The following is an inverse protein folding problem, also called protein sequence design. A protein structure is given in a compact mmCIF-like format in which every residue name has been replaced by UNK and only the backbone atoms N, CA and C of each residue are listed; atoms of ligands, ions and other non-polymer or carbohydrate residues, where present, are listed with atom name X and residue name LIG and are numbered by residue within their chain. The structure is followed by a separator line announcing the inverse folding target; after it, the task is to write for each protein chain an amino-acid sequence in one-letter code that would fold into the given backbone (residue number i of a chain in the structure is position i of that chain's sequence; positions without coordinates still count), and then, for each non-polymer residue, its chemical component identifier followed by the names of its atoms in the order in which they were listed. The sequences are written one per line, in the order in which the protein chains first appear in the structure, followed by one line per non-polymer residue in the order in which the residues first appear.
data_IF_460009030413
#
_entry.id   IF_460009030413
#
_cell.length_a   1.000
_cell.length_b   1.000
_cell.length_c   1.000
_cell.angle_alpha   90.00
_cell.angle_beta   90.00
_cell.angle_gamma   90.00
#
_symmetry.space_group_name_H-M   'P 1'
#
loop_
_entity.id
_entity.type
_entity.pdbx_description
1 polymer ?
#
# COMPACT_ATOMS: atom_id res chain seq x y z
N UNK A 1 -3.39 -33.16 -29.59
CA UNK A 1 -4.38 -31.65 -28.90
C UNK A 1 -4.63 -31.08 -29.83
N UNK A 2 -5.61 -30.73 -30.05
CA UNK A 2 -6.62 -30.01 -30.93
C UNK A 2 -6.27 -29.05 -30.95
N UNK A 3 -6.61 -27.65 -32.30
CA UNK A 3 -6.11 -26.22 -32.02
C UNK A 3 -7.04 -25.57 -30.91
N UNK A 4 -8.08 -26.08 -30.25
CA UNK A 4 -8.84 -25.87 -29.47
C UNK A 4 -8.11 -25.51 -27.93
N UNK A 5 -7.88 -27.07 -27.73
CA UNK A 5 -7.60 -26.99 -26.64
C UNK A 5 -6.09 -26.59 -26.60
N UNK A 6 -4.95 -26.29 -27.01
CA UNK A 6 -4.06 -25.04 -26.81
C UNK A 6 -4.69 -23.50 -26.92
N UNK A 7 -5.93 -23.16 -27.88
CA UNK A 7 -6.49 -21.98 -27.47
C UNK A 7 -6.40 -21.74 -25.96
N UNK A 8 -7.43 -22.53 -25.48
CA UNK A 8 -7.95 -22.92 -23.76
C UNK A 8 -6.74 -23.05 -23.10
N UNK A 9 -5.60 -23.25 -23.08
CA UNK A 9 -4.35 -23.78 -22.50
C UNK A 9 -3.31 -22.15 -22.29
N UNK A 10 -3.43 -21.32 -23.12
CA UNK A 10 -3.44 -20.26 -23.80
C UNK A 10 -3.74 -19.30 -22.66
N UNK A 11 -5.03 -19.75 -23.06
CA UNK A 11 -5.93 -18.23 -22.17
C UNK A 11 -5.63 -18.57 -20.53
N UNK A 12 -6.29 -20.09 -20.56
CA UNK A 12 -5.56 -20.24 -19.20
C UNK A 12 -4.15 -19.70 -18.60
N UNK A 13 -3.21 -20.26 -19.01
CA UNK A 13 -2.04 -19.48 -18.81
C UNK A 13 -1.94 -18.00 -18.61
N UNK A 14 -2.21 -17.40 -19.51
CA UNK A 14 -2.70 -15.85 -19.33
C UNK A 14 -3.47 -15.15 -18.36
N UNK A 15 -4.78 -16.12 -17.66
CA UNK A 15 -5.19 -15.20 -16.56
C UNK A 15 -4.20 -15.35 -15.55
N UNK A 16 -3.96 -16.84 -15.21
CA UNK A 16 -2.73 -17.19 -13.95
C UNK A 16 -1.72 -16.15 -13.94
N UNK A 17 -1.03 -15.94 -14.98
CA UNK A 17 -0.42 -14.72 -15.23
C UNK A 17 -0.73 -13.20 -14.96
N UNK A 18 -1.80 -12.94 -14.93
CA UNK A 18 -2.94 -11.55 -14.28
C UNK A 18 -2.97 -11.89 -13.17
N UNK A 19 -3.13 -13.13 -12.85
CA UNK A 19 -3.84 -12.95 -11.32
C UNK A 19 -2.23 -12.93 -10.59
N UNK A 20 -1.40 -13.80 -10.76
CA UNK A 20 -0.33 -13.24 -10.17
C UNK A 20 0.22 -12.06 -10.32
N UNK A 21 0.23 -11.44 -10.67
CA UNK A 21 0.54 -10.07 -11.26
C UNK A 21 0.12 -8.83 -10.07
N UNK A 22 -1.62 -9.43 -10.57
CA UNK A 22 -2.30 -8.74 -9.18
C UNK A 22 -1.78 -9.12 -7.64
N UNK A 23 -2.02 -10.30 -7.44
CA UNK A 23 -1.30 -10.25 -6.53
C UNK A 23 0.00 -9.98 -6.41
N UNK A 24 1.07 -10.29 -6.59
CA UNK A 24 1.90 -9.54 -6.13
C UNK A 24 2.53 -8.18 -6.04
N UNK A 25 1.56 -7.18 -6.74
CA UNK A 25 1.36 -5.74 -6.77
C UNK A 25 0.57 -5.71 -5.58
N UNK A 26 -0.13 -6.25 -5.04
CA UNK A 26 -0.54 -6.22 -3.23
C UNK A 26 0.27 -6.26 -2.50
N UNK A 27 1.26 -6.84 -2.52
CA UNK A 27 2.45 -7.28 -1.28
C UNK A 27 4.05 -6.22 -2.15
N UNK A 28 4.07 -5.70 -3.38
CA UNK A 28 5.07 -5.41 -3.62
C UNK A 28 5.64 -3.79 -2.79
N UNK A 29 4.82 -3.20 -2.07
CA UNK A 29 4.99 -1.85 -1.66
C UNK A 29 5.60 -2.40 0.00
N UNK A 30 6.06 -1.11 0.72
CA UNK A 30 6.23 -1.48 2.32
C UNK A 30 4.62 -1.16 2.79
N UNK A 31 4.56 -0.03 2.20
CA UNK A 31 3.14 -0.17 3.25
C UNK A 31 2.07 -0.65 2.90
N UNK A 32 1.98 -1.63 1.44
CA UNK A 32 0.76 -2.39 1.00
C UNK A 32 1.03 -3.47 2.12
N UNK A 33 2.20 -4.13 2.52
CA UNK A 33 2.97 -4.98 3.06
C UNK A 33 1.98 -4.83 5.08
N UNK A 34 2.29 -3.62 5.03
CA UNK A 34 1.58 -3.20 6.27
C UNK A 34 0.67 -3.29 6.66
N UNK A 35 -0.56 -2.66 5.54
CA UNK A 35 -1.41 -2.58 5.37
C UNK A 35 -2.32 -4.02 5.72
N UNK A 36 -1.73 -4.94 4.83
CA UNK A 36 -1.71 -6.80 5.06
C UNK A 36 -1.59 -7.08 6.56
N UNK A 37 -0.56 -6.92 7.00
CA UNK A 37 -0.31 -7.04 8.36
C UNK A 37 -1.58 -7.08 9.47
N UNK A 38 -1.58 -5.77 9.21
CA UNK A 38 -3.19 -5.25 10.21
C UNK A 38 -4.10 -5.92 9.78
N UNK A 39 -4.71 -6.43 8.59
CA UNK A 39 -5.66 -6.70 8.46
C UNK A 39 -5.86 -8.36 8.93
N UNK A 40 -4.37 -8.92 8.69
CA UNK A 40 -4.42 -10.37 9.16
C UNK A 40 -4.31 -10.39 10.52
N UNK A 41 -3.54 -9.55 11.30
CA UNK A 41 -3.38 -9.57 12.76
C UNK A 41 -5.08 -9.45 13.01
N UNK A 42 -6.14 -8.45 12.61
CA UNK A 42 -7.82 -8.46 12.67
C UNK A 42 -8.30 -9.73 12.71
N UNK A 43 -7.92 -10.33 11.26
CA UNK A 43 -8.69 -11.57 10.96
C UNK A 43 -8.31 -12.90 11.74
N UNK A 44 -6.84 -13.09 12.23
CA UNK A 44 -6.34 -14.13 12.95
C UNK A 44 -5.33 -13.84 13.94
N UNK A 45 -5.63 -13.43 14.74
CA UNK A 45 -4.99 -13.46 16.30
C UNK A 45 -3.65 -14.63 16.78
N UNK A 46 -3.72 -15.88 15.73
CA UNK A 46 -3.30 -16.95 16.06
C UNK A 46 -1.45 -16.95 15.55
N UNK A 47 -0.90 -15.97 14.62
CA UNK A 47 -0.18 -15.63 14.11
C UNK A 47 0.44 -14.30 15.18
N UNK A 48 1.81 -14.58 15.65
CA UNK A 48 2.73 -13.81 15.87
C UNK A 48 3.51 -12.61 15.14
N UNK A 49 3.01 -11.59 15.62
CA UNK A 49 3.44 -10.19 14.10
C UNK A 49 4.67 -10.21 13.82
N UNK A 50 5.67 -11.01 14.75
CA UNK A 50 7.38 -11.13 13.90
C UNK A 50 7.51 -11.94 13.35
N UNK A 51 6.73 -13.46 12.89
CA UNK A 51 6.53 -14.20 12.03
C UNK A 51 6.13 -13.70 10.23
N UNK A 52 4.64 -12.40 10.68
CA UNK A 52 4.48 -11.62 9.64
C UNK A 52 5.67 -10.93 9.31
N UNK A 53 6.11 -10.29 9.82
CA UNK A 53 7.14 -9.28 9.27
C UNK A 53 8.31 -10.24 8.54
N UNK A 54 8.06 -11.05 9.53
CA UNK A 54 9.54 -12.34 8.88
C UNK A 54 9.12 -12.87 7.28
N UNK A 55 7.71 -12.93 6.86
CA UNK A 55 7.15 -13.48 5.76
C UNK A 55 7.11 -12.37 4.83
N UNK A 56 6.77 -11.41 5.03
CA UNK A 56 6.72 -10.57 4.25
C UNK A 56 7.92 -9.31 3.73
N UNK A 57 9.36 -10.18 4.32
CA UNK A 57 10.47 -9.47 4.37
C UNK A 57 10.25 -8.11 4.65
N UNK A 58 9.89 -7.77 5.95
CA UNK A 58 9.91 -6.63 6.41
C UNK A 58 11.17 -6.46 7.52
N UNK A 59 11.37 -5.52 7.88
CA UNK A 59 12.73 -5.36 9.08
C UNK A 59 11.49 -4.62 9.97
N UNK A 60 12.20 -5.68 11.29
CA UNK A 60 11.19 -5.54 12.65
C UNK A 60 11.11 -4.19 12.92
N UNK A 61 12.46 -3.38 13.09
CA UNK A 61 12.78 -2.36 13.28
C UNK A 61 11.01 -1.21 12.65
N UNK A 62 10.47 -1.64 11.45
CA UNK A 62 8.99 -0.99 11.07
C UNK A 62 8.32 -0.78 11.86
N UNK A 63 7.86 -2.44 12.70
CA UNK A 63 6.60 -2.71 13.81
C UNK A 63 6.80 -1.69 14.84
N UNK A 64 8.41 -0.95 15.10
CA UNK A 64 8.52 -0.43 16.15
C UNK A 64 8.13 1.18 15.86
N UNK A 65 8.34 1.36 14.73
CA UNK A 65 8.60 2.94 13.86
C UNK A 65 7.25 3.52 13.51
N UNK A 66 6.08 2.34 13.08
CA UNK A 66 4.97 2.54 12.70
C UNK A 66 4.55 3.64 14.16
N UNK A 67 3.78 4.91 13.28
CA UNK A 67 3.08 5.67 14.31
C UNK A 67 1.41 5.13 14.40
N UNK A 68 1.80 4.40 15.49
CA UNK A 68 0.34 3.83 16.23
C UNK A 68 -0.42 5.14 16.69
N UNK A 69 -1.60 4.87 15.83
CA UNK A 69 -2.23 6.03 14.99
C UNK A 69 -2.26 6.63 16.91
N UNK A 70 -2.15 7.62 17.21
CA UNK A 70 -2.26 8.67 17.87
C UNK A 70 -3.55 9.11 17.36
N UNK A 71 -4.51 9.08 18.71
CA UNK A 71 -5.89 10.29 18.40
C UNK A 71 -5.60 11.23 17.94
N UNK A 72 -5.44 11.54 16.81
CA UNK A 72 -5.77 12.71 15.99
C UNK A 72 -6.81 13.90 16.69
N UNK A 73 -6.60 14.66 17.61
CA UNK A 73 -7.28 15.89 18.27
C UNK A 73 -7.99 16.47 17.08
N UNK A 74 -8.89 16.96 17.83
CA UNK A 74 -9.99 17.78 16.77
C UNK A 74 -9.35 19.19 15.81
N UNK A 75 -8.44 19.78 16.46
CA UNK A 75 -7.34 20.98 15.97
C UNK A 75 -7.07 20.27 14.80
N UNK A 76 -6.19 18.86 14.82
CA UNK A 76 -5.14 18.93 14.32
C UNK A 76 -5.97 18.06 12.61
N UNK A 77 -7.14 17.59 12.96
CA UNK A 77 -8.07 16.90 11.65
C UNK A 77 -8.54 18.17 11.35
N UNK A 78 -8.95 19.83 11.98
CA UNK A 78 -9.16 20.83 11.00
C UNK A 78 -8.32 21.28 10.81
N UNK A 79 -6.96 21.49 10.87
CA UNK A 79 -5.50 22.13 10.17
C UNK A 79 -4.95 21.40 9.71
N UNK A 80 -5.23 19.78 9.32
CA UNK A 80 -5.40 18.76 8.20
C UNK A 80 -6.25 19.33 7.20
N UNK A 81 -7.40 19.46 7.47
CA UNK A 81 -8.42 20.19 6.08
C UNK A 81 -8.00 21.19 5.61
N UNK A 82 -7.60 21.72 6.44
CA UNK A 82 -7.33 23.53 6.02
C UNK A 82 -6.26 23.32 4.91
N UNK A 83 -5.53 22.42 5.27
CA UNK A 83 -4.14 22.48 4.36
C UNK A 83 -4.41 22.01 3.32
N UNK A 84 -5.06 20.73 3.40
CA UNK A 84 -5.64 20.09 1.84
C UNK A 84 -6.45 20.87 1.12
N UNK A 85 -7.27 21.94 1.48
CA UNK A 85 -8.05 22.67 0.60
C UNK A 85 -7.84 23.50 0.26
N UNK A 86 -6.25 24.58 1.09
CA UNK A 86 -5.40 25.49 0.70
C UNK A 86 -4.41 25.34 -0.63
N UNK A 87 -4.79 23.87 -0.08
CA UNK A 87 -3.33 23.27 -1.06
C UNK A 87 -4.25 22.90 -3.27
N UNK A 88 -5.39 22.63 -2.42
CA UNK A 88 -6.39 22.92 -4.03
C UNK A 88 -6.30 24.51 -4.55
N UNK A 89 -6.70 25.18 -3.25
CA UNK A 89 -6.87 26.64 -3.98
C UNK A 89 -5.66 27.27 -4.32
N UNK A 90 -4.92 26.77 -4.43
CA UNK A 90 -3.26 27.27 -4.91
C UNK A 90 -2.68 26.33 -5.68
N UNK A 91 -3.43 25.66 -6.30
CA UNK A 91 -3.13 24.64 -7.51
C UNK A 91 -2.00 23.91 -7.06
N UNK A 92 -1.75 23.49 -5.38
CA UNK A 92 -0.20 22.59 -5.05
C UNK A 92 0.65 23.61 -5.60
N UNK A 93 0.90 24.75 -5.73
CA UNK A 93 1.62 25.63 -6.15
C UNK A 93 3.06 26.12 -4.91
N UNK A 94 2.31 25.80 -3.68
CA UNK A 94 2.67 26.69 -2.51
C UNK A 94 3.78 25.74 -2.02
N UNK A 95 5.09 25.90 -1.83
CA UNK A 95 6.19 24.97 -1.64
C UNK A 95 7.09 24.39 -2.50
N UNK A 96 6.48 24.37 -3.84
CA UNK A 96 6.88 23.71 -5.54
C UNK A 96 7.99 24.85 -5.44
N UNK A 97 9.34 24.47 -5.42
CA UNK A 97 10.54 25.20 -5.69
C UNK A 97 10.81 25.83 -6.84
N UNK A 98 10.18 26.79 -7.75
CA UNK A 98 10.05 27.42 -8.81
C UNK A 98 11.44 27.38 -8.76
N UNK A 99 12.21 26.72 -9.90
CA UNK A 99 13.20 27.03 -10.72
C UNK A 99 13.47 27.75 -11.81
N UNK A 100 13.16 29.25 -11.37
CA UNK A 100 13.12 30.12 -12.42
C UNK A 100 14.70 30.03 -12.82
N UNK A 101 14.66 29.31 -14.26
CA UNK A 101 16.16 29.68 -14.89
C UNK A 101 15.67 31.09 -15.79
N UNK A 102 16.18 31.87 -15.39
CA UNK A 102 15.95 33.43 -16.17
C UNK A 102 16.89 32.77 -17.17
#
# INVERSE_FOLDING_TARGET
MTPEQQKIQSLKKQRDNELLKKGNSLVHSGQSKHSMIAKMNRACKQYKTNKLYQLLKLPLSSYYYQVKGKSLNNNTNAMIKFIKQTAIEVGHTYGKRVCTIL
#
